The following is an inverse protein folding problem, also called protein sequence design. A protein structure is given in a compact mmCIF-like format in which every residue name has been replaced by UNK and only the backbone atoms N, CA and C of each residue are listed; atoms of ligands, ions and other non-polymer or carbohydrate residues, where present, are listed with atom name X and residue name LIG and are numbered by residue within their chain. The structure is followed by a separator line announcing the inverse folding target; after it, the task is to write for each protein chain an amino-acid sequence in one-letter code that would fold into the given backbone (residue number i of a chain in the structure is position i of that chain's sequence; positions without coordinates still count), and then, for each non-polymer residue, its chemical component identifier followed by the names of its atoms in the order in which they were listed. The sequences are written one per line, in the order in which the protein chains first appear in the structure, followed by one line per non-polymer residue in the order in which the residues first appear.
data_IF_748121731749
#
_entry.id   IF_748121731749
#
_cell.length_a   1.000
_cell.length_b   1.000
_cell.length_c   1.000
_cell.angle_alpha   90.00
_cell.angle_beta   90.00
_cell.angle_gamma   90.00
#
_symmetry.space_group_name_H-M   'P 1'
#
loop_
_entity.id
_entity.type
_entity.pdbx_description
1 polymer ?
#
# COMPACT_ATOMS: atom_id res chain seq x y z
N UNK A 1 13.32 13.09 -11.83
CA UNK A 1 12.67 12.05 -11.06
C UNK A 1 12.68 12.43 -9.70
N UNK A 2 14.22 12.72 -9.09
CA UNK A 2 14.38 13.04 -7.76
C UNK A 2 13.38 14.87 -7.56
N UNK A 3 13.49 15.14 -8.37
CA UNK A 3 13.23 16.63 -8.39
C UNK A 3 11.60 16.62 -8.44
N UNK A 4 10.75 15.52 -8.74
CA UNK A 4 8.98 15.70 -8.45
C UNK A 4 9.09 15.17 -7.28
N UNK A 5 10.16 14.21 -6.43
CA UNK A 5 9.70 13.57 -5.03
C UNK A 5 10.08 14.58 -4.48
N UNK A 6 10.67 15.93 -4.13
CA UNK A 6 11.25 16.98 -3.70
C UNK A 6 10.30 17.75 -3.10
N UNK A 7 9.46 18.32 -3.91
CA UNK A 7 8.31 18.73 -4.33
C UNK A 7 7.05 18.58 -3.37
N UNK A 8 6.55 17.04 -3.43
CA UNK A 8 5.81 16.40 -2.64
C UNK A 8 5.68 15.96 -1.47
N UNK A 9 7.56 16.32 -0.83
CA UNK A 9 7.80 15.79 0.16
C UNK A 9 7.72 17.62 1.25
N UNK A 10 7.65 18.55 0.44
CA UNK A 10 7.59 19.80 1.45
C UNK A 10 5.89 19.82 1.77
N UNK A 11 5.30 19.41 1.23
CA UNK A 11 3.72 19.81 1.39
C UNK A 11 2.70 19.17 2.74
N UNK A 12 3.30 18.05 2.75
CA UNK A 12 2.78 16.86 3.78
C UNK A 12 3.19 17.15 5.39
N UNK A 13 2.34 17.75 6.67
CA UNK A 13 2.90 17.79 7.29
C UNK A 13 2.91 16.60 7.92
N UNK A 14 4.14 15.85 8.79
CA UNK A 14 4.66 14.74 9.52
C UNK A 14 4.09 14.98 10.88
N UNK A 15 3.14 13.76 11.00
CA UNK A 15 2.46 13.82 12.36
C UNK A 15 4.25 12.94 13.32
N UNK A 16 4.55 13.99 14.17
CA UNK A 16 5.65 13.47 14.93
C UNK A 16 4.98 12.31 16.13
N UNK A 17 6.05 11.25 15.72
CA UNK A 17 5.89 10.28 17.08
C UNK A 17 6.01 8.89 17.17
N UNK A 18 6.03 8.41 15.65
CA UNK A 18 6.47 7.42 15.19
C UNK A 18 7.52 6.56 14.71
N UNK A 19 8.67 6.66 14.76
CA UNK A 19 9.58 6.54 14.01
C UNK A 19 9.45 4.97 12.86
N UNK A 20 9.56 4.80 12.00
CA UNK A 20 9.37 3.68 11.24
C UNK A 20 10.24 2.32 11.66
N UNK A 21 9.47 1.35 12.10
CA UNK A 21 10.45 -0.21 12.45
C UNK A 21 11.12 -0.76 11.20
N UNK A 22 12.67 0.37 11.24
CA UNK A 22 13.33 -0.46 10.06
C UNK A 22 13.72 -1.93 10.15
N UNK A 23 12.41 -2.42 8.70
CA UNK A 23 12.83 -3.96 8.95
C UNK A 23 14.71 -4.59 8.77
N UNK A 24 15.11 -5.25 9.03
CA UNK A 24 16.55 -5.80 8.41
C UNK A 24 16.82 -5.75 6.77
N UNK A 25 17.67 -5.22 6.57
CA UNK A 25 17.97 -4.70 5.28
C UNK A 25 18.39 -6.01 4.61
N UNK A 26 17.17 -6.45 3.62
CA UNK A 26 17.70 -7.87 1.99
C UNK A 26 18.52 -7.08 1.87
N UNK A 27 19.57 -8.01 1.17
CA UNK A 27 20.72 -7.86 0.21
C UNK A 27 20.31 -6.99 -0.90
N UNK A 28 20.87 -5.91 -1.10
CA UNK A 28 20.68 -4.58 -2.12
C UNK A 28 21.07 -5.26 -3.61
N UNK A 29 20.38 -5.14 -4.55
CA UNK A 29 20.47 -5.74 -6.04
C UNK A 29 21.25 -4.35 -6.57
N UNK A 30 21.89 -4.18 -7.92
CA UNK A 30 22.13 -3.42 -8.99
C UNK A 30 20.70 -2.46 -8.66
N UNK A 31 19.60 -2.92 -9.12
CA UNK A 31 18.60 -2.01 -9.37
C UNK A 31 17.57 -1.73 -8.37
N UNK A 32 18.44 -1.61 -7.11
CA UNK A 32 17.30 -0.65 -6.04
C UNK A 32 17.81 0.20 -6.32
N UNK A 33 16.80 0.95 -5.80
CA UNK A 33 16.64 2.33 -6.11
C UNK A 33 17.03 2.97 -4.72
N UNK A 34 17.98 4.40 -4.79
CA UNK A 34 18.54 4.75 -3.73
C UNK A 34 17.97 5.53 -2.76
N UNK A 35 16.72 5.76 -3.10
CA UNK A 35 15.96 6.60 -1.77
C UNK A 35 15.11 5.52 -1.19
N UNK A 36 14.96 6.00 0.17
CA UNK A 36 14.57 5.44 1.48
C UNK A 36 13.12 5.46 1.15
N UNK A 37 12.23 4.21 0.44
CA UNK A 37 11.31 3.96 0.07
C UNK A 37 10.21 3.92 1.79
N UNK A 38 10.64 3.80 2.93
CA UNK A 38 10.46 3.03 4.08
C UNK A 38 10.08 4.86 4.30
N UNK A 39 10.89 5.51 4.92
CA UNK A 39 10.28 6.58 4.61
C UNK A 39 9.51 7.54 4.19
N UNK A 40 9.80 7.80 2.51
CA UNK A 40 9.03 8.35 1.89
C UNK A 40 7.54 7.71 2.27
N UNK A 41 7.41 6.46 2.28
CA UNK A 41 5.56 5.96 2.18
C UNK A 41 4.89 6.16 3.85
N UNK A 42 5.91 6.37 4.97
CA UNK A 42 5.73 6.71 5.69
C UNK A 42 5.18 7.93 5.95
N UNK A 43 5.76 9.03 5.32
CA UNK A 43 4.94 10.49 4.98
C UNK A 43 3.91 10.13 3.90
N UNK A 44 4.14 9.63 2.94
CA UNK A 44 3.10 9.51 2.38
C UNK A 44 1.87 9.38 2.59
N UNK A 45 1.72 8.39 3.60
CA UNK A 45 -0.06 7.69 4.05
C UNK A 45 0.23 8.07 5.28
N UNK A 46 0.68 9.18 5.76
CA UNK A 46 0.09 10.41 6.86
C UNK A 46 0.38 9.30 8.23
N UNK A 47 2.07 8.85 8.58
CA UNK A 47 2.46 8.33 9.48
C UNK A 47 2.22 6.96 9.81
N UNK A 48 1.44 6.33 8.67
CA UNK A 48 1.60 4.89 8.60
C UNK A 48 2.65 3.86 8.25
N UNK A 49 3.40 2.88 8.85
CA UNK A 49 4.12 2.49 8.60
C UNK A 49 4.06 0.98 7.93
N UNK A 50 3.42 0.61 6.54
CA UNK A 50 3.27 -0.22 5.77
C UNK A 50 4.38 -1.07 5.89
N UNK A 51 5.88 -0.85 6.24
CA UNK A 51 6.71 -1.82 6.54
C UNK A 51 6.76 -2.37 7.66
N UNK A 52 5.96 -2.16 8.62
CA UNK A 52 5.81 -2.81 9.76
C UNK A 52 5.12 -4.20 9.30
N UNK A 53 4.59 -4.76 8.48
CA UNK A 53 4.03 -5.99 7.84
C UNK A 53 4.83 -6.95 7.34
N UNK A 54 4.96 -7.78 7.84
CA UNK A 54 5.51 -9.02 7.24
C UNK A 54 4.95 -9.31 5.99
N UNK A 55 6.26 -9.47 4.92
CA UNK A 55 5.30 -9.88 3.54
C UNK A 55 4.77 -8.71 2.52
N UNK A 56 5.16 -7.80 3.45
CA UNK A 56 5.46 -6.13 2.29
C UNK A 56 6.77 -5.93 2.09
N UNK A 57 6.96 -5.91 0.70
CA UNK A 57 8.15 -4.84 0.64
C UNK A 57 8.22 -3.94 -0.80
N UNK A 58 9.41 -3.16 -0.48
CA UNK A 58 9.27 -2.01 -1.55
C UNK A 58 8.52 -2.19 -2.85
N UNK A 59 8.49 -3.13 -3.39
CA UNK A 59 7.63 -3.53 -4.87
C UNK A 59 6.15 -3.09 -4.47
N UNK A 60 5.96 -3.33 -3.59
CA UNK A 60 4.41 -3.51 -3.41
C UNK A 60 3.88 -2.67 -2.71
N UNK A 61 4.44 -1.91 -2.26
CA UNK A 61 4.59 -0.42 -1.54
C UNK A 61 4.50 0.65 -2.27
N UNK A 62 5.40 0.09 -3.83
CA UNK A 62 5.38 1.30 -5.00
C UNK A 62 3.91 1.36 -5.99
N UNK A 63 3.65 0.02 -6.12
CA UNK A 63 2.51 -0.68 -6.91
C UNK A 63 1.06 0.57 -6.08
N UNK A 64 1.46 -0.06 -5.10
CA UNK A 64 0.12 0.53 -4.03
C UNK A 64 0.30 2.45 -4.04
N UNK A 65 1.26 3.12 -3.85
CA UNK A 65 1.51 4.07 -4.53
C UNK A 65 0.82 4.75 -5.25
N UNK A 66 1.36 4.02 -6.67
CA UNK A 66 0.77 3.97 -7.64
C UNK A 66 -0.53 3.90 -7.97
N UNK A 67 -1.30 3.35 -7.49
CA UNK A 67 -2.36 2.81 -7.63
C UNK A 67 -3.88 3.23 -6.64
N UNK A 68 -3.39 3.88 -5.78
CA UNK A 68 -3.93 4.76 -4.67
C UNK A 68 -4.14 6.10 -4.86
N UNK A 69 -2.42 6.26 -5.06
CA UNK A 69 -2.70 7.48 -4.49
C UNK A 69 -2.19 8.25 -3.87
N UNK A 70 -2.41 9.54 -3.30
CA UNK A 70 -2.41 10.14 -2.31
C UNK A 70 -3.17 9.81 -1.12
N UNK A 71 -4.38 9.68 -1.62
CA UNK A 71 -5.36 9.24 -0.36
C UNK A 71 -6.10 7.76 0.02
N UNK A 72 -5.64 7.20 1.12
CA UNK A 72 -6.54 6.04 1.37
C UNK A 72 -7.65 6.85 1.46
N UNK A 73 -8.45 7.20 2.02
CA UNK A 73 -9.77 7.53 3.01
C UNK A 73 -10.48 7.48 2.25
N UNK A 74 -10.43 7.78 0.44
CA UNK A 74 -11.43 7.25 -0.43
C UNK A 74 -12.31 6.35 -0.39
N UNK A 75 -11.54 5.17 0.19
CA UNK A 75 -12.25 3.83 0.92
C UNK A 75 -13.65 4.06 1.51
N UNK A 76 -14.67 4.12 1.80
CA UNK A 76 -15.94 4.23 2.93
C UNK A 76 -15.43 2.92 3.94
N UNK A 77 -14.40 1.97 3.71
CA UNK A 77 -14.63 0.70 4.42
C UNK A 77 -13.15 0.36 4.59
N UNK A 78 -12.97 -0.15 5.58
CA UNK A 78 -11.28 -1.44 5.51
C UNK A 78 -11.96 -2.54 4.51
N UNK A 79 -13.27 -3.04 4.47
CA UNK A 79 -13.83 -4.09 3.83
C UNK A 79 -13.67 -3.89 2.08
N UNK A 80 -14.25 -2.32 1.88
CA UNK A 80 -14.18 -1.92 0.62
C UNK A 80 -12.05 -1.68 -0.09
N UNK A 81 -11.65 -1.63 0.95
CA UNK A 81 -10.09 -1.51 0.46
C UNK A 81 -9.84 -2.49 0.77
N UNK A 82 -10.15 -3.82 1.47
CA UNK A 82 -9.69 -5.20 1.25
C UNK A 82 -10.21 -5.97 0.04
N UNK A 83 -11.46 -5.60 -0.34
CA UNK A 83 -12.17 -6.36 -1.96
C UNK A 83 -11.14 -5.73 -3.08
N UNK A 84 -11.32 -4.72 -3.62
CA UNK A 84 -10.18 -3.64 -3.99
C UNK A 84 -8.79 -4.42 -4.31
N UNK A 85 -8.20 -4.81 -3.32
CA UNK A 85 -7.19 -5.43 -3.06
C UNK A 85 -7.49 -6.76 -3.12
N UNK A 86 -8.57 -7.45 -3.74
CA UNK A 86 -8.91 -8.74 -4.07
C UNK A 86 -8.66 -9.65 -2.87
N UNK A 87 -8.34 -9.59 -1.65
CA UNK A 87 -7.93 -10.64 -0.44
C UNK A 87 -9.28 -10.63 -0.37
N UNK A 88 -10.20 -10.28 -0.01
CA UNK A 88 -11.34 -10.55 0.21
C UNK A 88 -12.12 -11.97 -0.73
N UNK A 89 -12.36 -12.57 -0.68
CA UNK A 89 -13.84 -13.57 -1.59
C UNK A 89 -15.10 -12.59 -1.71
N UNK A 90 -15.23 -12.59 -3.00
CA UNK A 90 -16.99 -11.54 -3.13
C UNK A 90 -17.62 -13.18 -3.12
N UNK A 91 -18.66 -12.57 -2.13
CA UNK A 91 -19.94 -13.92 -1.49
C UNK A 91 -21.54 -13.30 -2.05
N UNK A 92 -21.36 -14.29 -2.80
CA UNK A 92 -23.43 -13.68 -3.22
C UNK A 92 -24.09 -14.62 -2.83
N UNK A 93 -24.68 -13.79 -1.68
CA UNK A 93 -25.54 -15.07 -0.48
C UNK A 93 -26.96 -14.31 -0.84
N UNK A 94 -27.88 -14.99 -0.90
CA UNK A 94 -29.00 -14.79 -0.84
C UNK A 94 -30.23 -15.86 0.17
N UNK A 95 -31.41 -15.85 0.63
CA UNK A 95 -32.06 -16.23 1.47
C UNK A 95 -31.09 -16.91 2.26
N UNK A 96 -30.13 -16.29 3.43
CA UNK A 96 -28.87 -17.17 4.18
C UNK A 96 -28.62 -18.24 3.59
N UNK A 97 -28.11 -18.19 1.92
CA UNK A 97 -27.32 -19.20 2.24
C UNK A 97 -26.71 -18.84 0.91
N UNK A 98 -25.24 -19.28 0.99
CA UNK A 98 -24.19 -18.47 0.16
C UNK A 98 -23.91 -19.45 -1.56
N UNK A 99 -24.33 -18.99 -2.72
CA UNK A 99 -24.72 -19.39 -3.63
C UNK A 99 -23.41 -19.90 -4.45
N UNK A 100 -22.80 -18.62 -4.22
CA UNK A 100 -20.89 -18.32 -5.28
C UNK A 100 -20.53 -17.56 -4.22
N UNK A 101 -19.05 -18.03 -4.61
CA UNK A 101 -18.14 -17.48 -3.82
C UNK A 101 -16.60 -17.73 -5.11
N UNK A 102 -16.37 -16.13 -5.28
CA UNK A 102 -15.22 -15.86 -6.33
C UNK A 102 -14.07 -15.13 -6.18
N UNK A 103 -13.15 -15.66 -6.11
CA UNK A 103 -12.16 -14.87 -5.88
C UNK A 103 -11.58 -14.39 -7.26
N UNK A 104 -12.00 -13.00 -8.10
CA UNK A 104 -11.60 -12.99 -9.44
C UNK A 104 -9.63 -12.65 -9.89
N UNK A 105 -9.62 -13.60 -9.52
CA UNK A 105 -8.12 -13.71 -10.11
C UNK A 105 -7.42 -12.42 -11.07
N UNK A 106 -7.73 -11.37 -11.26
CA UNK A 106 -7.11 -10.95 -12.72
C UNK A 106 -5.24 -10.52 -12.18
N UNK A 107 -4.68 -11.35 -11.85
CA UNK A 107 -3.31 -10.92 -11.91
C UNK A 107 -2.97 -10.59 -12.96
N UNK A 108 -2.51 -8.95 -13.15
CA UNK A 108 -2.22 -7.99 -13.99
C UNK A 108 -2.24 -8.55 -15.45
N UNK A 109 -3.35 -7.52 -15.92
CA UNK A 109 -3.95 -7.32 -17.35
C UNK A 109 -3.85 -6.21 -17.40
N UNK A 110 -2.44 -5.33 -17.50
CA UNK A 110 -2.28 -4.06 -18.53
C UNK A 110 -2.43 -4.24 -20.00
#
# INVERSE_FOLDING_TARGET
MEEILGDHLLSSEIPSGQAPSHKKATKKNKNTPCVDFQEYSFRYFGGVDLFAIEGINQNTVLTLMAEVGTDITKFRSSKAFASWLHICPNEKVTGGKVISHSLKTHFLSF
#
